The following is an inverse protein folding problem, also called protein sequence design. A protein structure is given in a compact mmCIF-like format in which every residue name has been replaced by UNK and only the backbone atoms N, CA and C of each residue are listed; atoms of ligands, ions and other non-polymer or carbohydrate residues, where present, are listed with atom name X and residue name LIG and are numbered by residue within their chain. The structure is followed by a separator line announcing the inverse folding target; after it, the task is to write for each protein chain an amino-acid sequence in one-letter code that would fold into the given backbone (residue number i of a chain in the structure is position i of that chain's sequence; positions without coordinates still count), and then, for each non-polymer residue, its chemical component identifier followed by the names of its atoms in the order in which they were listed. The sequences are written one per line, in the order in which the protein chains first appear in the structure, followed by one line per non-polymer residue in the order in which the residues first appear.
data_IF_680252087338
#
_entry.id   IF_680252087338
#
_cell.length_a   1.000
_cell.length_b   1.000
_cell.length_c   1.000
_cell.angle_alpha   90.00
_cell.angle_beta   90.00
_cell.angle_gamma   90.00
#
_symmetry.space_group_name_H-M   'P 1'
#
loop_
_entity.id
_entity.type
_entity.pdbx_description
1 polymer ?
#
# COMPACT_ATOMS: atom_id res chain seq x y z
N UNK A 1 -21.62 -3.18 11.25
CA UNK A 1 -21.10 -4.31 10.89
C UNK A 1 -20.75 -5.14 9.76
N UNK A 2 -22.23 -5.21 8.66
CA UNK A 2 -22.27 -5.63 7.25
C UNK A 2 -21.83 -4.70 6.22
N UNK A 3 -21.97 -3.23 6.57
CA UNK A 3 -20.98 -2.36 5.84
C UNK A 3 -19.69 -2.74 6.23
N UNK A 4 -19.35 -2.33 7.67
CA UNK A 4 -17.78 -2.70 7.75
C UNK A 4 -16.77 -3.93 6.76
N UNK A 5 -17.81 -4.63 6.99
CA UNK A 5 -17.09 -6.08 6.33
C UNK A 5 -17.25 -5.64 4.54
N UNK A 6 -17.97 -5.14 4.20
CA UNK A 6 -18.30 -4.92 2.84
C UNK A 6 -17.03 -3.48 2.32
N UNK A 7 -16.44 -2.16 3.33
CA UNK A 7 -15.97 -1.99 2.95
C UNK A 7 -14.44 -2.58 2.93
N UNK A 8 -14.05 -3.49 3.97
CA UNK A 8 -12.78 -4.13 3.67
C UNK A 8 -12.94 -5.26 2.45
N UNK A 9 -13.72 -5.62 2.29
CA UNK A 9 -14.00 -6.64 1.21
C UNK A 9 -13.66 -5.48 -0.03
N UNK A 10 -14.56 -5.42 -0.45
CA UNK A 10 -13.94 -4.01 -1.70
C UNK A 10 -12.55 -3.56 -1.36
N UNK A 11 -12.42 -2.98 -0.38
CA UNK A 11 -11.04 -2.23 -0.42
C UNK A 11 -9.94 -3.10 -0.59
N UNK A 12 -10.14 -4.38 -0.16
CA UNK A 12 -9.13 -5.31 -0.05
C UNK A 12 -8.46 -6.12 -2.18
N UNK A 13 -9.94 -6.14 -2.31
CA UNK A 13 -10.29 -6.60 -3.70
C UNK A 13 -10.54 -6.04 -4.42
N UNK A 14 -11.64 -5.21 -4.70
CA UNK A 14 -12.25 -4.11 -5.51
C UNK A 14 -11.27 -2.73 -5.92
N UNK A 15 -10.90 -2.01 -4.58
CA UNK A 15 -10.42 -1.09 -5.16
C UNK A 15 -8.59 -1.24 -4.24
N UNK A 16 -8.31 -2.52 -5.00
CA UNK A 16 -7.03 -2.57 -4.19
C UNK A 16 -6.03 -0.83 -5.13
N UNK A 17 -4.99 -0.51 -4.53
CA UNK A 17 -4.76 0.49 -4.44
C UNK A 17 -3.41 -0.14 -5.79
N UNK A 18 -2.99 -1.12 -5.46
CA UNK A 18 -1.93 -1.41 -6.09
C UNK A 18 -1.79 -1.88 -7.50
N UNK A 19 -3.14 -3.12 -7.46
CA UNK A 19 -3.76 -3.69 -8.68
C UNK A 19 -4.25 -2.85 -9.78
N UNK A 20 -5.30 -1.82 -9.21
CA UNK A 20 -6.59 -1.64 -9.87
C UNK A 20 -6.28 0.19 -10.35
N UNK A 21 -5.54 0.99 -8.91
CA UNK A 21 -5.20 2.12 -8.90
C UNK A 21 -3.72 2.44 -9.41
N UNK A 22 -2.86 1.57 -9.63
CA UNK A 22 -1.37 1.71 -9.85
C UNK A 22 -0.35 3.11 -8.94
N UNK A 23 -0.79 2.31 -7.54
CA UNK A 23 -0.18 2.93 -6.33
C UNK A 23 0.92 2.20 -5.79
N UNK A 24 1.76 2.46 -5.67
CA UNK A 24 3.01 1.72 -4.49
C UNK A 24 3.77 0.98 -5.54
N UNK A 25 3.75 1.15 -7.11
CA UNK A 25 4.45 0.35 -7.67
C UNK A 25 5.76 0.71 -7.42
N UNK A 26 6.64 1.90 -6.84
CA UNK A 26 7.73 2.19 -6.49
C UNK A 26 8.64 1.05 -5.93
N UNK A 27 7.98 0.68 -4.69
CA UNK A 27 8.02 -0.43 -3.48
C UNK A 27 7.76 -1.57 -4.47
N UNK A 28 6.43 -2.11 -4.97
CA UNK A 28 6.32 -3.52 -6.09
C UNK A 28 7.51 -3.78 -6.57
N UNK A 29 8.10 -3.32 -7.69
CA UNK A 29 9.31 -3.23 -8.60
C UNK A 29 10.52 -3.29 -7.97
N UNK A 30 10.94 -2.65 -6.73
CA UNK A 30 11.94 -2.54 -6.00
C UNK A 30 12.46 -3.91 -4.90
N UNK A 31 11.23 -4.53 -4.23
CA UNK A 31 11.47 -5.16 -3.04
C UNK A 31 11.04 -6.56 -3.26
N UNK A 32 10.65 -7.19 -4.28
CA UNK A 32 9.96 -8.12 -4.89
C UNK A 32 10.78 -8.96 -5.26
N UNK A 33 11.70 -9.45 -5.46
CA UNK A 33 12.68 -10.21 -5.78
C UNK A 33 13.23 -10.71 -4.40
N UNK A 34 12.79 -11.06 -2.92
CA UNK A 34 12.73 -11.70 -1.77
C UNK A 34 11.81 -11.60 -1.34
N UNK A 35 10.98 -12.89 -1.05
CA UNK A 35 10.17 -13.23 -0.46
C UNK A 35 9.81 -12.63 1.06
N UNK A 36 11.09 -12.70 1.70
CA UNK A 36 11.18 -12.03 2.94
C UNK A 36 11.42 -10.96 3.38
N UNK A 37 12.16 -10.04 2.65
CA UNK A 37 11.88 -9.07 2.79
C UNK A 37 10.68 -8.07 1.56
N UNK A 38 9.76 -8.94 0.54
CA UNK A 38 8.64 -8.54 0.30
C UNK A 38 7.40 -7.80 1.31
N UNK A 39 7.40 -9.42 2.21
CA UNK A 39 6.77 -9.24 3.59
C UNK A 39 7.11 -8.48 4.42
N UNK A 40 8.11 -8.01 5.11
CA UNK A 40 8.98 -7.10 5.84
C UNK A 40 8.54 -5.65 5.63
N UNK A 41 8.71 -5.54 4.28
CA UNK A 41 8.32 -4.10 3.32
C UNK A 41 6.90 -4.27 3.37
N UNK A 42 6.21 -5.50 3.54
CA UNK A 42 4.11 -5.31 3.32
C UNK A 42 3.90 -4.73 4.68
N UNK A 43 4.34 -5.35 5.91
CA UNK A 43 3.92 -5.23 7.71
C UNK A 43 4.72 -3.70 7.54
N UNK A 44 5.91 -3.51 7.48
CA UNK A 44 5.90 -1.90 7.70
C UNK A 44 4.92 -0.31 7.12
N UNK A 45 4.59 -1.08 5.89
CA UNK A 45 3.70 -0.37 5.09
C UNK A 45 2.50 -0.17 5.43
N UNK A 46 1.86 -1.42 6.36
CA UNK A 46 -0.02 -1.74 6.51
C UNK A 46 0.37 -0.83 7.95
N UNK A 47 1.44 -1.21 8.79
CA UNK A 47 1.25 -0.53 10.20
C UNK A 47 2.11 1.10 10.22
N UNK A 48 2.71 1.48 9.36
CA UNK A 48 2.72 3.21 8.67
C UNK A 48 1.16 3.72 8.04
N UNK A 49 0.39 3.09 7.46
CA UNK A 49 -0.26 3.25 7.09
C UNK A 49 -1.75 3.70 8.24
N UNK A 50 -2.13 2.52 9.25
CA UNK A 50 -2.60 2.70 9.95
C UNK A 50 -2.31 3.80 10.95
N UNK A 51 -1.56 4.40 11.60
CA UNK A 51 -0.77 4.42 11.86
C UNK A 51 -1.40 6.17 11.66
N UNK A 52 -0.74 6.34 10.79
CA UNK A 52 -0.62 7.75 9.66
C UNK A 52 -2.36 7.81 9.57
N UNK A 53 -3.21 6.72 9.29
CA UNK A 53 -4.63 7.59 9.13
C UNK A 53 -5.31 8.04 10.37
N UNK A 54 -5.07 6.96 11.26
CA UNK A 54 -5.38 7.64 13.14
C UNK A 54 -4.30 9.19 13.58
N UNK A 55 -3.48 9.14 12.97
CA UNK A 55 -3.45 10.43 13.18
C UNK A 55 -3.97 11.93 12.02
N UNK A 56 -4.10 11.16 10.77
CA UNK A 56 -4.04 12.34 9.85
C UNK A 56 -5.77 12.67 9.80
N UNK A 57 -6.26 11.34 10.18
CA UNK A 57 -8.06 11.99 10.20
C UNK A 57 -8.95 12.87 11.51
N UNK A 58 -7.55 13.30 12.52
CA UNK A 58 -8.41 14.08 13.24
C UNK A 58 -7.96 15.55 13.09
N UNK A 59 -6.85 15.47 12.56
CA UNK A 59 -5.78 16.36 11.99
C UNK A 59 -6.76 17.45 11.22
N UNK A 60 -7.45 16.34 10.05
CA UNK A 60 -7.93 16.92 8.93
C UNK A 60 -9.76 17.41 9.13
N UNK A 61 -10.32 16.75 10.35
CA UNK A 61 -11.48 16.56 10.81
C UNK A 61 -12.08 18.28 11.56
N UNK A 62 -10.22 18.19 12.73
CA UNK A 62 -10.37 19.49 13.80
C UNK A 62 -9.34 20.54 13.42
N UNK A 63 -8.77 20.59 12.40
CA UNK A 63 -7.86 21.43 12.09
C UNK A 63 -8.32 21.76 10.24
N UNK A 64 -8.11 21.29 9.46
CA UNK A 64 -8.05 21.28 8.15
C UNK A 64 -9.67 22.06 7.50
N UNK A 65 -11.00 21.39 7.84
CA UNK A 65 -12.17 21.36 7.54
C UNK A 65 -12.57 23.07 8.49
N UNK A 66 -12.34 23.00 9.57
CA UNK A 66 -12.91 23.91 10.25
C UNK A 66 -12.40 25.96 9.58
N UNK A 67 -11.28 26.06 9.46
CA UNK A 67 -10.49 26.89 9.12
C UNK A 67 -10.38 27.13 7.51
N UNK A 68 -11.00 26.25 6.72
CA UNK A 68 -10.75 25.93 5.13
C UNK A 68 -9.96 25.64 4.17
N UNK A 69 -8.61 24.98 5.11
CA UNK A 69 -7.49 25.18 4.48
C UNK A 69 -6.86 23.76 3.89
N UNK A 70 -8.56 23.29 3.28
CA UNK A 70 -8.22 22.10 2.32
C UNK A 70 -7.33 21.80 1.63
N UNK A 71 -6.51 22.81 0.92
CA UNK A 71 -5.51 23.09 -0.13
C UNK A 71 -4.22 22.79 0.50
N UNK A 72 -3.98 22.47 2.18
CA UNK A 72 -2.85 21.97 2.49
C UNK A 72 -2.58 20.73 2.91
N UNK A 73 -3.80 19.66 2.88
CA UNK A 73 -4.01 18.58 3.23
C UNK A 73 -2.86 17.91 2.84
N UNK A 74 -2.34 17.71 1.37
CA UNK A 74 -1.17 16.66 0.85
C UNK A 74 -0.04 16.76 1.49
N UNK A 75 0.09 18.30 1.63
CA UNK A 75 1.46 18.57 2.60
C UNK A 75 1.23 18.60 4.14
N UNK A 76 0.31 18.18 4.78
CA UNK A 76 0.35 17.95 6.37
C UNK A 76 0.26 16.68 6.27
N UNK A 77 -0.40 15.39 5.18
CA UNK A 77 -0.19 14.27 5.29
C UNK A 77 0.71 13.97 4.87
N UNK A 78 1.63 14.09 3.69
CA UNK A 78 3.15 13.65 3.97
C UNK A 78 4.29 13.90 5.00
N UNK A 79 3.75 15.02 5.48
CA UNK A 79 4.58 15.58 7.15
C UNK A 79 4.27 14.57 8.50
N UNK A 80 3.24 14.17 8.24
CA UNK A 80 2.47 12.80 9.10
C UNK A 80 3.17 11.99 8.77
N UNK A 81 3.31 11.38 7.55
CA UNK A 81 3.74 10.16 7.36
C UNK A 81 5.59 10.51 7.43
N UNK A 82 5.72 11.53 7.01
CA UNK A 82 7.67 11.24 7.59
C UNK A 82 7.96 11.57 8.59
N UNK A 83 7.19 12.09 9.70
CA UNK A 83 7.38 11.46 11.34
C UNK A 83 7.21 10.30 11.38
N UNK A 84 5.92 9.62 10.69
CA UNK A 84 5.47 8.19 11.54
C UNK A 84 6.67 7.16 11.32
N UNK A 85 6.80 7.31 9.63
CA UNK A 85 8.20 6.83 9.32
C UNK A 85 9.33 6.60 9.85
N UNK A 86 9.65 7.65 10.53
CA UNK A 86 11.31 8.59 11.06
C UNK A 86 11.03 7.39 12.55
N UNK A 87 9.81 7.56 13.38
CA UNK A 87 9.51 6.76 14.49
C UNK A 87 9.99 4.71 13.74
N UNK A 88 8.99 4.58 12.92
CA UNK A 88 9.45 3.40 12.32
C UNK A 88 10.91 2.88 12.54
N UNK A 89 11.44 3.60 11.19
CA UNK A 89 13.11 3.74 11.30
C UNK A 89 13.77 3.19 12.78
N UNK A 90 13.31 4.03 13.67
CA UNK A 90 14.13 3.82 15.00
C UNK A 90 13.90 2.33 15.94
N UNK A 91 12.40 2.23 15.61
CA UNK A 91 11.90 1.10 16.13
C UNK A 91 12.42 -0.04 15.32
N UNK A 92 12.43 -0.11 14.01
CA UNK A 92 13.45 -1.45 13.21
C UNK A 92 14.54 -1.31 13.60
N UNK A 93 15.24 -0.51 13.43
CA UNK A 93 16.56 -0.20 13.90
C UNK A 93 17.26 -1.33 15.48
N UNK A 94 16.50 -1.11 16.49
CA UNK A 94 16.86 -1.60 17.66
C UNK A 94 15.55 -2.78 17.98
N UNK A 95 14.90 -3.06 16.97
CA UNK A 95 13.65 -4.37 17.09
C UNK A 95 14.55 -5.74 16.71
N UNK A 96 14.83 -5.24 15.05
CA UNK A 96 15.14 -5.98 14.44
C UNK A 96 16.57 -5.84 13.30
N UNK A 97 17.68 -5.63 13.78
CA UNK A 97 18.95 -5.17 12.89
C UNK A 97 19.11 -6.20 11.32
N UNK A 98 19.07 -7.30 11.53
CA UNK A 98 18.80 -8.29 9.73
C UNK A 98 18.12 -7.33 9.03
N UNK A 99 16.34 -7.18 9.43
CA UNK A 99 15.75 -6.42 8.37
C UNK A 99 16.26 -5.17 8.03
N UNK A 100 16.75 -4.29 9.00
CA UNK A 100 17.56 -3.47 8.96
C UNK A 100 17.67 -3.01 8.08
N UNK A 101 19.11 -3.83 7.91
CA UNK A 101 20.80 -4.75 7.13
C UNK A 101 19.96 -4.83 5.50
N UNK A 102 18.97 -5.19 5.55
CA UNK A 102 18.31 -5.34 3.98
C UNK A 102 17.38 -4.45 3.31
N UNK A 103 17.10 -3.68 4.14
CA UNK A 103 15.74 -2.83 3.82
C UNK A 103 16.12 -1.59 4.06
N UNK A 104 17.26 -0.99 4.95
CA UNK A 104 17.90 0.45 5.14
C UNK A 104 17.20 1.56 3.98
N UNK A 105 17.89 1.08 3.50
CA UNK A 105 18.09 1.67 1.83
C UNK A 105 16.69 2.63 1.64
N UNK A 106 15.47 1.42 1.66
CA UNK A 106 14.13 1.56 0.96
C UNK A 106 13.30 1.86 2.40
N UNK A 107 13.78 1.69 3.42
CA UNK A 107 12.95 2.69 4.48
C UNK A 107 12.41 4.29 4.12
N UNK A 108 13.69 4.93 3.08
CA UNK A 108 13.06 6.25 3.07
C UNK A 108 11.42 6.07 1.60
N UNK A 109 11.59 5.06 0.86
CA UNK A 109 10.73 4.97 -0.36
C UNK A 109 9.30 4.63 0.90
N UNK A 110 9.14 4.68 1.89
CA UNK A 110 7.95 4.22 2.74
C UNK A 110 7.33 5.77 2.63
N UNK A 111 8.43 6.88 3.04
CA UNK A 111 7.53 7.81 3.07
C UNK A 111 7.31 8.31 2.06
N UNK A 112 7.80 8.20 0.54
CA UNK A 112 6.79 8.75 -0.47
C UNK A 112 6.31 7.50 -0.90
N UNK A 113 5.88 6.35 -0.18
CA UNK A 113 4.80 5.46 -1.25
C UNK A 113 3.59 6.38 -1.47
N UNK A 114 3.03 6.40 -2.99
CA UNK A 114 1.83 6.22 -3.31
C UNK A 114 0.38 6.25 -2.55
N UNK A 115 0.70 4.64 -2.29
CA UNK A 115 -0.26 4.11 -1.57
C UNK A 115 -0.75 4.44 -0.12
N UNK A 116 0.04 4.43 0.73
CA UNK A 116 -0.41 5.36 1.70
C UNK A 116 -0.76 7.05 1.65
N UNK A 117 -0.54 7.62 1.07
CA UNK A 117 -0.75 8.73 0.25
C UNK A 117 -2.35 8.69 0.27
N UNK A 118 -2.45 7.93 -0.78
CA UNK A 118 -3.76 7.53 -1.70
C UNK A 118 -4.86 7.32 -0.38
N UNK A 119 -4.84 6.47 0.15
CA UNK A 119 -5.92 5.82 1.08
C UNK A 119 -6.10 7.06 2.08
N UNK A 120 -4.99 7.67 2.95
CA UNK A 120 -5.76 8.96 3.36
C UNK A 120 -6.48 9.70 2.39
N UNK A 121 -6.04 10.43 1.51
CA UNK A 121 -6.79 11.24 0.29
C UNK A 121 -8.13 10.97 -0.02
N UNK A 122 -8.54 9.16 -0.47
CA UNK A 122 -9.79 8.60 -0.21
C UNK A 122 -10.74 7.88 0.61
N UNK A 123 -9.87 8.02 1.91
CA UNK A 123 -10.78 8.17 3.27
C UNK A 123 -11.56 9.76 3.28
N UNK A 124 -10.82 10.37 2.72
CA UNK A 124 -11.19 12.05 3.32
C UNK A 124 -12.36 11.90 1.90
N UNK A 125 -12.58 11.94 0.75
CA UNK A 125 -13.02 11.84 -0.12
C UNK A 125 -14.74 11.48 -0.39
N UNK A 126 -14.23 10.21 0.41
CA UNK A 126 -15.45 9.46 0.64
C UNK A 126 -16.09 9.79 2.17
N UNK A 127 -15.43 10.63 3.19
CA UNK A 127 -15.84 11.44 3.79
C UNK A 127 -16.69 9.99 5.28
N UNK A 128 -15.18 9.22 5.32
CA UNK A 128 -15.72 7.58 6.25
C UNK A 128 -15.87 8.41 7.45
N UNK A 129 -16.12 8.11 8.82
CA UNK A 129 -16.18 8.27 9.91
C UNK A 129 -14.64 7.30 10.39
N UNK A 130 -14.25 8.23 11.68
CA UNK A 130 -12.41 7.41 12.29
C UNK A 130 -12.64 6.23 12.40
N UNK A 131 -13.67 5.43 12.61
CA UNK A 131 -13.84 3.87 12.85
C UNK A 131 -13.51 3.18 11.07
N UNK A 132 -14.42 3.78 10.60
CA UNK A 132 -14.45 3.21 8.84
C UNK A 132 -12.95 3.87 8.59
N UNK A 133 -12.62 4.80 8.54
CA UNK A 133 -11.32 4.98 7.79
C UNK A 133 -10.07 4.04 8.17
N UNK A 134 -10.06 3.80 9.34
CA UNK A 134 -9.15 3.04 10.01
C UNK A 134 -9.37 1.52 9.22
N UNK A 135 -10.44 0.78 9.10
CA UNK A 135 -11.05 -0.29 8.49
C UNK A 135 -10.55 -0.33 6.92
N UNK A 136 -10.95 1.00 6.29
CA UNK A 136 -10.18 0.62 4.91
C UNK A 136 -8.90 0.94 5.01
N UNK A 137 -8.03 1.60 5.72
CA UNK A 137 -6.67 1.80 5.53
C UNK A 137 -5.93 -0.04 6.02
N UNK A 138 -7.08 -0.63 7.10
CA UNK A 138 -6.67 -1.87 7.02
C UNK A 138 -6.54 -2.55 6.16
N UNK A 139 -7.98 -2.88 5.14
CA UNK A 139 -7.88 -3.21 4.08
C UNK A 139 -7.02 -3.05 3.35
N UNK A 140 -6.67 -1.49 3.09
CA UNK A 140 -5.94 -1.57 1.47
C UNK A 140 -4.53 -1.72 2.13
N UNK A 141 -4.07 -1.62 3.43
CA UNK A 141 -2.53 -2.28 3.40
C UNK A 141 -2.55 -4.03 3.53
N UNK A 142 -3.85 -4.49 3.48
CA UNK A 142 -3.97 -6.19 3.67
C UNK A 142 -4.08 -6.27 2.02
N UNK A 143 -4.71 -5.40 0.76
CA UNK A 143 -4.78 -5.33 -0.42
C UNK A 143 -3.31 -5.60 -0.74
N UNK A 144 -2.39 -4.50 -0.22
CA UNK A 144 -0.91 -3.82 -0.50
C UNK A 144 -0.32 -5.66 -0.20
N UNK A 145 -0.11 -5.90 0.85
CA UNK A 145 0.36 -6.96 1.60
C UNK A 145 0.62 -8.45 0.05
N UNK A 146 -1.22 -8.31 -0.24
CA UNK A 146 -1.63 -9.35 -1.09
C UNK A 146 -0.97 -9.34 -2.36
N UNK A 147 -0.77 -7.95 -3.03
CA UNK A 147 -0.38 -7.54 -3.90
C UNK A 147 0.96 -7.73 -4.21
N UNK A 148 1.95 -8.12 -3.01
CA UNK A 148 3.37 -7.72 -3.01
C UNK A 148 3.36 -9.52 -3.34
N UNK A 149 2.58 -10.03 -2.42
CA UNK A 149 3.17 -11.06 -2.40
C UNK A 149 2.92 -12.47 -3.46
N UNK A 150 1.46 -11.94 -3.90
CA UNK A 150 1.64 -12.94 -5.34
C UNK A 150 2.54 -12.06 -6.20
N UNK A 151 2.99 -11.09 -6.53
CA UNK A 151 4.32 -10.31 -7.34
C UNK A 151 5.32 -11.02 -7.70
N UNK A 152 5.93 -11.28 -6.08
CA UNK A 152 7.16 -11.91 -5.42
C UNK A 152 7.17 -13.31 -5.72
N UNK A 153 5.98 -14.23 -5.97
CA UNK A 153 5.38 -15.11 -6.24
C UNK A 153 5.82 -15.49 -7.42
N UNK A 154 5.26 -14.64 -8.58
CA UNK A 154 5.36 -13.98 -9.78
C UNK A 154 6.62 -14.53 -10.02
N UNK A 155 7.91 -13.46 -9.58
CA UNK A 155 8.78 -12.92 -9.88
C UNK A 155 10.41 -14.21 -10.00
N UNK A 156 10.12 -14.54 -8.79
CA UNK A 156 10.70 -16.16 -7.90
C UNK A 156 10.53 -16.88 -9.36
N UNK A 157 9.35 -17.06 -9.87
CA UNK A 157 9.29 -17.84 -11.40
C UNK A 157 9.98 -17.64 -12.25
N UNK A 158 9.96 -16.14 -12.67
CA UNK A 158 10.02 -15.53 -13.86
C UNK A 158 12.07 -15.18 -13.85
N UNK A 159 12.31 -15.38 -12.71
CA UNK A 159 13.70 -15.81 -12.78
C UNK A 159 14.59 -17.37 -13.12
N UNK A 160 14.26 -18.00 -12.86
CA UNK A 160 14.06 -19.50 -13.42
C UNK A 160 13.56 -19.64 -14.77
N UNK A 161 13.19 -19.03 -15.10
CA UNK A 161 11.98 -18.71 -16.62
C UNK A 161 13.26 -18.62 -17.61
N UNK A 162 13.08 -19.46 -18.99
CA UNK A 162 14.24 -19.34 -19.95
C UNK A 162 13.49 -17.90 -20.74
N UNK A 163 14.23 -16.96 -20.44
CA UNK A 163 13.73 -15.91 -21.17
C UNK A 163 14.64 -15.16 -22.22
N UNK A 164 14.61 -14.68 -23.56
CA UNK A 164 15.61 -13.91 -24.26
C UNK A 164 16.48 -12.75 -23.75
N UNK A 165 17.54 -13.07 -23.52
CA UNK A 165 18.37 -12.03 -23.03
C UNK A 165 18.16 -10.41 -23.56
N UNK A 166 17.68 -10.06 -24.26
CA UNK A 166 16.85 -8.56 -24.28
C UNK A 166 15.54 -8.09 -23.45
N UNK A 167 14.92 -9.29 -22.89
CA UNK A 167 13.80 -8.79 -21.97
C UNK A 167 14.27 -9.10 -20.40
N UNK A 168 15.47 -9.88 -19.94
CA UNK A 168 15.72 -10.12 -18.75
C UNK A 168 15.42 -8.86 -17.47
N UNK A 169 15.06 -9.04 -16.51
CA UNK A 169 15.44 -8.16 -15.82
C UNK A 169 13.70 -7.00 -15.45
N UNK A 170 14.04 -5.94 -16.05
CA UNK A 170 12.65 -4.96 -15.61
C UNK A 170 11.36 -4.97 -16.58
N UNK A 171 12.07 -5.35 -17.65
CA UNK A 171 11.01 -5.53 -18.98
C UNK A 171 10.38 -6.43 -19.11
N UNK A 172 10.63 -8.12 -18.82
CA UNK A 172 10.10 -8.66 -18.14
C UNK A 172 9.18 -9.37 -16.81
N UNK A 173 9.62 -7.99 -15.85
CA UNK A 173 8.85 -7.77 -14.42
C UNK A 173 7.69 -7.01 -15.18
N UNK A 174 8.03 -5.65 -16.20
CA UNK A 174 6.80 -5.18 -16.22
C UNK A 174 5.72 -5.61 -17.04
N UNK A 175 6.38 -6.42 -17.64
CA UNK A 175 5.43 -7.49 -18.94
C UNK A 175 4.44 -8.68 -17.71
N UNK A 176 5.01 -9.09 -16.82
CA UNK A 176 4.43 -9.82 -15.53
C UNK A 176 3.42 -9.04 -14.62
N UNK A 177 3.86 -8.24 -14.55
CA UNK A 177 2.94 -7.05 -13.42
C UNK A 177 1.58 -6.72 -14.30
N UNK A 178 1.53 -6.31 -15.69
CA UNK A 178 0.63 -6.09 -16.58
C UNK A 178 -0.46 -6.62 -16.70
N UNK A 179 0.29 -8.60 -16.75
CA UNK A 179 -0.68 -9.29 -16.58
C UNK A 179 -1.38 -9.77 -15.77
N UNK A 180 -0.43 -9.65 -14.61
CA UNK A 180 -1.21 -9.95 -12.92
C UNK A 180 -2.41 -8.89 -12.68
N UNK A 181 -1.90 -7.06 -12.92
CA UNK A 181 -3.16 -6.50 -13.03
C UNK A 181 -4.43 -6.89 -13.64
N UNK A 182 -4.19 -7.39 -14.87
CA UNK A 182 -5.38 -7.78 -15.91
C UNK A 182 -6.29 -8.82 -15.14
N UNK A 183 -5.20 -9.74 -14.88
CA UNK A 183 -6.04 -11.30 -14.27
C UNK A 183 -6.81 -10.72 -13.00
N UNK A 184 -6.39 -9.62 -11.98
CA UNK A 184 -7.22 -8.79 -11.07
C UNK A 184 -8.24 -8.45 -11.56
N UNK A 185 -8.23 -7.14 -12.48
CA UNK A 185 -9.26 -6.46 -12.80
C UNK A 185 -10.52 -7.23 -13.58
N UNK A 186 -10.42 -8.99 -13.85
CA UNK A 186 -11.48 -9.84 -13.68
C UNK A 186 -12.31 -10.14 -12.95
N UNK A 187 -11.73 -9.90 -11.36
CA UNK A 187 -12.23 -9.71 -10.10
C UNK A 187 -13.46 -9.27 -9.51
N UNK A 188 -13.01 -8.00 -10.24
CA UNK A 188 -14.11 -6.43 -9.72
C UNK A 188 -15.22 -6.99 -10.10
N UNK A 189 -15.50 -7.33 -11.05
CA UNK A 189 -16.99 -8.22 -11.36
C UNK A 189 -17.56 -9.16 -10.78
N UNK A 190 -17.01 -10.33 -10.72
CA UNK A 190 -17.72 -11.01 -9.72
C UNK A 190 -17.58 -10.86 -8.21
N UNK A 191 -17.21 -9.52 -7.52
CA UNK A 191 -17.78 -9.59 -6.00
C UNK A 191 -19.04 -8.42 -6.54
N UNK A 192 -19.22 -7.60 -6.95
CA UNK A 192 -20.48 -6.93 -7.61
C UNK A 192 -21.66 -7.70 -7.61
N UNK A 193 -21.55 -8.60 -8.23
CA UNK A 193 -22.58 -10.15 -8.33
C UNK A 193 -22.46 -10.53 -6.64
N UNK A 194 -21.58 -10.53 -6.01
CA UNK A 194 -21.89 -11.29 -4.85
C UNK A 194 -22.19 -10.63 -3.59
N UNK A 195 -22.27 -9.23 -3.97
CA UNK A 195 -22.95 -8.31 -2.58
C UNK A 195 -23.85 -7.37 -3.14
N UNK A 196 -23.99 -7.46 -4.64
CA UNK A 196 -25.55 -6.82 -5.26
C UNK A 196 -26.92 -7.31 -4.41
#
# INVERSE_FOLDING_TARGET
MQEMFKILFSVILIDNLVLSRFLGVCSFLGLTKDLKNSMGMSIAVVFVMLLSTAVTYPIYAYLLDPYGLGYLQTVVFILVIAATVQVLEAIIRKAMPPLYQAMGIFLPLITTNCAILGVMLINIQESYSFVNAIMSSLGAGLGYTLAMFLFAGVREKLETSDIPDSLKGLPSTLIAASILSVSFMGFSGVIENLFG
#
